data_IF_044931748204
#
_entry.id   IF_044931748204
#
_cell.length_a   1.000
_cell.length_b   1.000
_cell.length_c   1.000
_cell.angle_alpha   90.00
_cell.angle_beta   90.00
_cell.angle_gamma   90.00
#
_symmetry.space_group_name_H-M   'P 1'
#
loop_
_entity.id
_entity.type
_entity.pdbx_description
1 polymer ?
#
# COMPACT_ATOMS: atom_id res chain seq x y z
N UNK A 1 25.47 6.85 27.41
CA UNK A 1 24.63 7.66 26.13
C UNK A 1 22.97 7.14 26.51
N UNK A 2 22.09 8.27 26.20
CA UNK A 2 20.87 8.19 26.74
C UNK A 2 20.41 7.03 26.28
N UNK A 3 19.16 6.43 26.79
CA UNK A 3 17.84 5.52 26.08
C UNK A 3 17.16 6.90 25.62
N UNK A 4 16.52 6.70 24.80
CA UNK A 4 15.11 7.29 24.20
C UNK A 4 13.76 6.67 24.87
N UNK A 5 13.20 7.21 25.46
CA UNK A 5 12.09 6.91 26.24
C UNK A 5 10.76 7.83 25.13
N UNK A 6 9.61 7.39 25.44
CA UNK A 6 8.39 7.56 24.60
C UNK A 6 7.20 7.61 26.13
N UNK A 7 7.11 9.17 25.41
CA UNK A 7 5.79 9.68 26.81
C UNK A 7 4.72 9.62 25.76
N UNK A 8 3.24 9.26 26.65
CA UNK A 8 2.17 9.77 26.15
C UNK A 8 1.17 10.36 26.76
N UNK A 9 0.25 11.30 26.13
CA UNK A 9 -0.47 11.86 27.19
C UNK A 9 -1.74 12.20 25.74
N UNK A 10 -2.89 12.02 26.56
CA UNK A 10 -4.78 11.76 25.87
C UNK A 10 -5.25 13.55 26.33
N UNK A 11 -4.11 13.99 27.00
CA UNK A 11 -4.60 15.79 27.54
C UNK A 11 -3.85 17.12 27.23
N UNK A 12 -2.88 16.27 26.67
CA UNK A 12 -1.56 16.88 25.91
C UNK A 12 -1.22 18.05 27.59
N UNK A 13 -1.51 17.51 29.16
CA UNK A 13 -0.91 17.95 29.98
C UNK A 13 -0.64 16.86 31.19
N UNK A 14 -1.14 15.36 30.91
CA UNK A 14 -0.40 14.12 31.61
C UNK A 14 0.40 13.75 30.81
N UNK A 15 1.55 13.00 31.28
CA UNK A 15 2.32 12.56 30.44
C UNK A 15 2.74 11.09 31.36
N UNK A 16 2.30 9.87 30.41
CA UNK A 16 3.22 8.55 31.23
C UNK A 16 4.30 8.23 29.97
N UNK A 17 4.96 7.20 30.69
CA UNK A 17 6.07 7.08 29.63
C UNK A 17 5.57 4.89 29.54
N UNK A 18 5.42 5.24 28.03
CA UNK A 18 5.49 3.84 27.51
C UNK A 18 6.38 2.65 27.84
N UNK A 19 5.84 1.87 27.84
CA UNK A 19 6.88 0.57 27.92
C UNK A 19 6.83 -0.38 26.66
N UNK A 20 8.04 -0.13 26.28
CA UNK A 20 8.72 -0.77 24.72
C UNK A 20 9.05 -2.06 25.17
N UNK A 21 9.28 -2.71 24.58
CA UNK A 21 10.02 -4.66 24.40
C UNK A 21 11.32 -4.07 25.09
N UNK A 22 11.91 -3.33 23.84
CA UNK A 22 13.45 -3.36 23.93
C UNK A 22 13.96 -1.62 24.76
N UNK A 23 15.09 -2.00 25.17
CA UNK A 23 15.29 -0.82 25.40
C UNK A 23 16.11 0.30 23.88
N UNK A 24 15.69 1.15 23.41
CA UNK A 24 16.12 2.03 21.92
C UNK A 24 16.97 2.56 22.63
N UNK A 25 18.21 2.37 21.63
CA UNK A 25 19.65 2.98 22.09
C UNK A 25 19.86 2.88 20.25
N UNK A 26 20.63 4.30 19.62
CA UNK A 26 20.72 4.66 18.45
C UNK A 26 19.69 4.46 17.26
N UNK A 27 18.16 4.87 17.81
CA UNK A 27 17.41 4.83 17.08
C UNK A 27 16.79 5.71 16.61
N UNK A 28 16.09 5.69 15.39
CA UNK A 28 15.15 7.17 14.82
C UNK A 28 13.90 6.49 14.54
N UNK A 29 12.80 7.37 15.23
CA UNK A 29 11.58 7.27 15.13
C UNK A 29 11.12 7.52 13.76
N UNK A 30 11.23 6.83 12.45
CA UNK A 30 10.84 7.32 11.24
C UNK A 30 9.19 7.40 11.02
N UNK A 31 8.19 6.71 11.48
CA UNK A 31 6.96 7.02 11.24
C UNK A 31 6.00 6.76 12.47
N UNK A 32 5.23 7.33 12.92
CA UNK A 32 4.08 7.48 13.77
C UNK A 32 2.93 7.67 13.15
N UNK A 33 1.65 6.73 13.68
CA UNK A 33 1.00 7.00 13.15
C UNK A 33 -0.38 6.19 14.62
N UNK A 34 -1.18 7.08 14.98
CA UNK A 34 -2.57 6.40 15.60
C UNK A 34 -3.91 5.67 14.69
N UNK A 35 -4.33 4.89 15.21
CA UNK A 35 -5.40 4.35 14.34
C UNK A 35 -6.64 4.71 14.95
N UNK A 36 -7.90 4.40 14.43
CA UNK A 36 -9.04 4.57 14.84
C UNK A 36 -9.85 4.22 16.70
N UNK A 37 -8.72 3.39 17.10
CA UNK A 37 -9.33 3.22 18.60
C UNK A 37 -8.07 3.42 19.33
N UNK A 38 -6.94 5.18 18.79
CA UNK A 38 -6.13 4.68 19.54
C UNK A 38 -5.02 4.36 19.82
N UNK A 39 -4.52 3.27 19.04
CA UNK A 39 -3.19 2.57 19.50
C UNK A 39 -2.31 3.17 18.18
N UNK A 40 -0.60 3.50 18.88
CA UNK A 40 0.44 3.74 18.26
C UNK A 40 0.82 2.79 17.37
N UNK A 41 1.21 2.70 15.84
CA UNK A 41 2.14 2.20 15.15
C UNK A 41 3.18 3.08 15.44
N UNK A 42 4.19 2.35 15.72
CA UNK A 42 6.02 2.83 15.25
C UNK A 42 6.76 2.14 14.47
N UNK A 43 6.99 3.11 13.75
CA UNK A 43 8.16 2.48 12.79
C UNK A 43 9.19 2.69 13.32
N UNK A 44 10.40 2.38 13.15
CA UNK A 44 11.92 2.85 14.73
C UNK A 44 12.58 2.10 13.06
N UNK A 45 13.97 2.65 13.02
CA UNK A 45 15.06 2.21 12.17
C UNK A 45 16.30 2.79 13.38
N UNK A 46 17.44 1.78 13.21
CA UNK A 46 19.01 2.14 13.82
C UNK A 46 19.22 2.81 13.06
N UNK A 47 20.10 4.00 13.92
CA UNK A 47 20.78 5.01 13.49
C UNK A 47 21.94 4.47 13.20
N UNK A 48 22.29 5.02 11.55
CA UNK A 48 23.66 4.64 11.41
C UNK A 48 24.90 5.87 11.52
N UNK A 49 25.60 5.33 12.23
CA UNK A 49 26.73 6.75 13.19
C UNK A 49 27.88 6.59 11.79
N UNK A 50 28.19 5.76 10.78
CA UNK A 50 29.24 5.59 10.33
C UNK A 50 28.89 6.25 8.51
N UNK A 51 29.74 7.01 8.15
CA UNK A 51 29.41 7.44 6.68
C UNK A 51 29.86 6.32 5.79
N UNK A 52 30.66 5.23 6.51
CA UNK A 52 31.18 4.44 5.48
C UNK A 52 30.88 3.11 5.52
N UNK A 53 29.58 2.45 6.48
CA UNK A 53 28.91 0.96 5.80
C UNK A 53 27.34 1.34 5.02
N UNK A 54 27.26 0.36 4.32
CA UNK A 54 26.49 -0.22 3.03
C UNK A 54 25.21 -1.33 3.93
N UNK A 55 25.58 -0.93 5.51
CA UNK A 55 24.67 -2.04 5.76
C UNK A 55 22.78 -1.08 5.67
N UNK A 56 21.84 -2.24 5.64
CA UNK A 56 20.91 -1.38 5.44
C UNK A 56 20.42 -1.18 6.70
N UNK A 57 19.38 0.04 6.83
CA UNK A 57 18.27 0.46 8.21
C UNK A 57 17.71 -0.26 9.12
N UNK A 58 18.13 -1.44 9.64
CA UNK A 58 17.31 -2.26 10.57
C UNK A 58 16.05 -1.40 11.02
N UNK A 59 15.49 -1.78 10.64
CA UNK A 59 13.91 -1.31 11.04
C UNK A 59 13.21 -2.51 11.57
N UNK A 60 11.95 -1.60 13.05
CA UNK A 60 11.35 -2.92 13.66
C UNK A 60 9.73 -2.08 13.43
N UNK A 61 8.71 -2.66 13.42
CA UNK A 61 7.31 -2.06 13.49
C UNK A 61 7.06 -2.48 15.00
N UNK A 62 6.60 -1.59 15.77
CA UNK A 62 5.46 -1.81 17.16
C UNK A 62 4.42 -1.05 16.75
N UNK A 63 3.53 -1.83 17.62
CA UNK A 63 1.98 -1.22 17.99
C UNK A 63 1.77 -1.31 19.03
N UNK A 64 0.96 -0.13 19.83
CA UNK A 64 0.95 -0.07 21.45
C UNK A 64 -1.08 -0.98 21.56
N UNK A 65 -0.65 -0.89 22.68
CA UNK A 65 -2.17 -1.40 23.16
C UNK A 65 -2.97 0.02 23.24
N UNK A 66 -4.77 -0.38 23.50
CA UNK A 66 -5.40 0.67 23.38
C UNK A 66 -5.03 2.12 23.95
N UNK A 67 -4.03 1.74 25.30
CA UNK A 67 -3.76 3.00 25.72
C UNK A 67 -2.88 3.77 25.43
N UNK A 68 -2.00 3.29 23.99
CA UNK A 68 -1.04 3.73 24.04
C UNK A 68 0.41 3.75 24.90
N UNK A 69 0.44 2.80 26.04
CA UNK A 69 1.33 2.86 27.02
C UNK A 69 1.56 1.67 26.95
N UNK A 70 1.63 0.44 26.33
CA UNK A 70 1.89 -0.68 26.12
C UNK A 70 2.67 -1.08 24.76
N UNK A 71 4.10 -1.05 24.52
CA UNK A 71 4.09 -1.66 23.10
C UNK A 71 4.52 -3.02 22.79
N UNK A 72 4.24 -3.53 22.00
CA UNK A 72 4.46 -4.75 21.12
C UNK A 72 5.10 -5.15 19.77
N UNK A 73 6.12 -5.81 19.39
CA UNK A 73 6.63 -5.84 18.07
C UNK A 73 5.31 -6.60 17.64
N UNK A 74 5.42 -5.99 16.13
CA UNK A 74 4.94 -6.81 14.61
C UNK A 74 5.58 -7.57 13.99
N UNK A 75 5.08 -9.18 13.97
CA UNK A 75 5.98 -10.26 13.64
C UNK A 75 5.16 -10.34 12.12
N UNK A 76 5.97 -9.87 11.28
CA UNK A 76 5.99 -9.75 9.98
C UNK A 76 6.32 -11.45 8.97
N UNK A 77 7.06 -11.72 9.41
CA UNK A 77 7.90 -13.09 9.07
C UNK A 77 8.46 -14.20 10.08
N UNK A 78 8.42 -15.28 9.70
CA UNK A 78 8.80 -16.46 11.18
C UNK A 78 10.50 -16.16 10.98
N UNK A 79 11.20 -15.30 9.84
CA UNK A 79 12.57 -15.19 9.96
C UNK A 79 12.62 -13.50 10.31
N UNK A 80 12.96 -13.86 11.82
CA UNK A 80 13.70 -11.98 12.20
C UNK A 80 14.83 -11.52 11.41
N UNK A 81 14.90 -11.48 10.09
CA UNK A 81 15.84 -11.18 9.45
C UNK A 81 15.34 -9.40 9.26
N UNK A 82 16.11 -8.64 10.25
CA UNK A 82 16.06 -7.20 10.14
C UNK A 82 16.31 -6.62 8.64
N UNK A 83 15.80 -5.50 8.66
CA UNK A 83 15.79 -4.87 6.99
C UNK A 83 14.61 -3.66 6.60
N UNK A 84 14.78 -3.21 5.62
CA UNK A 84 14.14 -2.07 5.05
C UNK A 84 12.43 -2.49 4.91
N UNK A 85 11.92 -1.34 5.90
CA UNK A 85 10.39 -1.46 5.61
C UNK A 85 9.52 0.11 5.33
N UNK A 86 8.57 -0.09 4.55
CA UNK A 86 8.08 0.50 4.13
C UNK A 86 6.44 0.34 4.42
N UNK A 87 5.91 0.79 5.01
CA UNK A 87 4.56 0.92 5.10
C UNK A 87 4.12 2.20 4.42
N UNK A 88 2.63 1.79 3.90
CA UNK A 88 1.40 2.93 3.77
C UNK A 88 0.16 2.61 4.19
N UNK A 89 -0.75 3.65 4.34
CA UNK A 89 -2.11 3.76 4.94
C UNK A 89 -2.86 4.43 3.74
N UNK A 90 -3.94 3.39 3.12
CA UNK A 90 -4.73 4.03 2.45
C UNK A 90 -5.21 4.94 3.06
N UNK A 91 -5.94 6.42 3.00
CA UNK A 91 -6.98 6.78 3.91
C UNK A 91 -7.89 6.56 3.99
N UNK A 92 -8.86 6.02 2.83
CA UNK A 92 -10.05 5.52 2.42
C UNK A 92 -10.59 3.91 2.56
N UNK A 93 -9.30 3.54 2.76
CA UNK A 93 -9.25 2.04 3.27
C UNK A 93 -8.90 1.65 4.85
N UNK A 94 -9.94 1.98 5.91
CA UNK A 94 -9.77 2.02 7.44
C UNK A 94 -9.72 0.84 7.74
N UNK A 95 -8.61 0.20 8.33
CA UNK A 95 -8.26 -0.83 8.78
C UNK A 95 -6.67 -1.14 7.85
N UNK A 96 -7.08 -0.77 6.98
CA UNK A 96 -6.41 -1.44 5.91
C UNK A 96 -4.38 -0.63 6.05
N UNK A 97 -3.29 -1.83 6.19
CA UNK A 97 -1.86 -1.14 6.05
C UNK A 97 -1.04 -2.27 4.63
N UNK A 98 -0.80 -1.88 4.28
CA UNK A 98 0.23 -2.39 3.17
C UNK A 98 1.84 -2.31 3.86
N UNK A 99 2.23 -3.03 3.46
CA UNK A 99 3.87 -3.49 4.00
C UNK A 99 4.83 -3.97 2.91
N UNK A 100 5.91 -3.40 2.48
CA UNK A 100 7.01 -3.95 1.92
C UNK A 100 8.21 -3.83 2.40
N UNK A 101 8.61 -5.17 2.71
CA UNK A 101 9.83 -5.78 3.78
C UNK A 101 10.72 -6.45 2.75
N UNK A 102 12.26 -5.79 3.28
CA UNK A 102 12.95 -6.05 2.25
C UNK A 102 14.11 -6.44 3.50
N UNK A 103 14.71 -7.84 3.14
CA UNK A 103 15.48 -8.49 4.27
C UNK A 103 16.95 -7.59 4.59
N UNK A 104 17.68 -7.39 5.57
CA UNK A 104 18.52 -7.06 5.16
C UNK A 104 20.05 -8.15 4.42
N UNK A 105 20.31 -8.37 3.09
CA UNK A 105 21.13 -9.40 2.97
C UNK A 105 22.31 -8.50 2.60
N UNK A 106 23.36 -9.19 3.48
CA UNK A 106 25.10 -9.15 3.21
C UNK A 106 25.27 -9.32 1.73
N UNK A 107 25.29 -8.65 0.92
CA UNK A 107 25.68 -8.72 -0.52
C UNK A 107 27.24 -8.94 -0.72
N UNK A 108 28.42 -8.98 0.17
CA UNK A 108 29.67 -9.39 0.71
C UNK A 108 29.98 -10.70 -0.01
N UNK A 109 29.29 -11.73 0.32
CA UNK A 109 29.68 -13.18 0.26
C UNK A 109 29.45 -14.40 -0.88
N UNK A 110 28.11 -13.77 -2.02
CA UNK A 110 27.53 -15.04 -2.89
C UNK A 110 28.21 -14.55 -4.18
N UNK A 111 29.32 -15.89 -4.62
CA UNK A 111 30.27 -15.85 -5.98
C UNK A 111 29.09 -16.50 -7.07
N UNK A 112 27.25 -16.41 -6.72
CA UNK A 112 26.62 -16.70 -7.62
C UNK A 112 26.30 -15.47 -9.34
N UNK A 113 26.28 -16.08 -10.18
CA UNK A 113 25.93 -14.87 -11.06
C UNK A 113 24.62 -14.65 -11.29
N UNK A 114 24.38 -13.48 -10.34
CA UNK A 114 23.18 -13.18 -10.05
C UNK A 114 22.96 -11.63 -10.95
N UNK A 115 21.96 -11.52 -11.88
CA UNK A 115 22.40 -10.40 -13.02
C UNK A 115 21.04 -9.53 -11.87
N UNK A 116 21.94 -7.97 -11.87
CA UNK A 116 21.49 -7.33 -10.97
C UNK A 116 19.93 -6.87 -10.75
N UNK A 117 19.02 -7.59 -11.25
CA UNK A 117 17.91 -7.52 -11.06
C UNK A 117 16.63 -8.22 -10.05
N UNK A 118 17.26 -9.37 -9.94
CA UNK A 118 16.84 -10.23 -9.57
C UNK A 118 16.56 -9.45 -7.60
N UNK A 119 15.54 -9.29 -6.85
CA UNK A 119 14.98 -8.96 -5.64
C UNK A 119 14.86 -9.54 -4.65
N UNK A 120 14.93 -9.72 -3.48
CA UNK A 120 14.42 -10.39 -2.71
C UNK A 120 13.53 -9.70 -1.15
N UNK A 121 12.47 -10.18 -1.10
CA UNK A 121 11.46 -9.60 -0.06
C UNK A 121 9.71 -10.25 -0.06
N UNK A 122 9.43 -9.56 0.91
CA UNK A 122 7.81 -9.48 0.73
C UNK A 122 6.75 -8.46 0.71
N UNK A 123 5.42 -8.16 0.23
CA UNK A 123 5.14 -7.77 -0.02
C UNK A 123 3.36 -8.00 1.03
N UNK A 124 3.09 -7.30 1.81
CA UNK A 124 2.10 -7.30 2.75
C UNK A 124 0.89 -6.57 3.12
N UNK A 125 -0.12 -7.24 3.05
CA UNK A 125 -1.60 -6.12 3.14
C UNK A 125 -1.89 -7.03 5.00
N UNK A 126 -2.74 -6.22 5.78
CA UNK A 126 -3.20 -6.15 7.11
C UNK A 126 -4.49 -5.75 6.36
N UNK A 127 -5.87 -5.72 6.67
CA UNK A 127 -6.88 -5.63 7.01
C UNK A 127 -7.39 -5.35 8.33
N UNK A 128 -6.93 -5.59 9.67
CA UNK A 128 -7.33 -5.47 10.83
C UNK A 128 -6.19 -4.60 11.54
N UNK A 129 -5.40 -3.81 10.86
CA UNK A 129 -4.56 -2.52 11.60
C UNK A 129 -3.72 -3.22 11.76
N UNK A 130 -3.13 -3.68 11.26
CA UNK A 130 -1.89 -4.73 11.73
C UNK A 130 -1.44 -5.99 12.66
N UNK A 131 -3.20 -6.52 12.96
CA UNK A 131 -2.64 -7.61 13.67
C UNK A 131 -2.24 -8.56 13.29
N UNK A 132 -3.33 -9.05 12.01
CA UNK A 132 -2.48 -9.90 10.56
C UNK A 132 -1.86 -9.47 9.57
N UNK A 133 -1.34 -10.41 8.95
CA UNK A 133 -0.62 -9.98 7.62
C UNK A 133 -0.53 -11.40 6.84
N UNK A 134 -1.38 -10.96 5.50
CA UNK A 134 -1.43 -11.73 4.25
C UNK A 134 -0.39 -11.18 3.24
N UNK A 135 0.08 -12.35 1.90
CA UNK A 135 0.44 -11.81 1.06
C UNK A 135 -0.18 -11.41 -0.24
N UNK A 136 0.42 -10.51 -0.80
CA UNK A 136 -0.70 -9.73 -2.06
C UNK A 136 -0.96 -10.88 -3.16
N UNK A 137 -2.45 -11.63 -3.32
CA UNK A 137 -2.89 -12.60 -3.65
C UNK A 137 -3.41 -11.85 -5.42
N UNK A 138 -2.79 -13.11 -6.23
CA UNK A 138 -3.15 -12.94 -7.39
C UNK A 138 -4.39 -13.95 -8.18
N UNK A 139 -5.42 -13.22 -8.51
CA UNK A 139 -6.48 -13.83 -9.29
C UNK A 139 -6.61 -14.01 -10.66
N UNK A 140 -5.92 -14.02 -11.52
CA UNK A 140 -5.83 -13.97 -12.87
C UNK A 140 -5.15 -14.94 -13.77
N UNK A 141 -6.42 -16.07 -13.60
CA UNK A 141 -6.11 -17.65 -14.40
C UNK A 141 -5.78 -17.39 -16.00
N UNK A 142 -6.52 -16.03 -16.50
CA UNK A 142 -6.00 -15.85 -17.89
C UNK A 142 -4.72 -15.45 -18.39
N UNK A 143 -3.80 -14.81 -16.87
CA UNK A 143 -2.42 -14.72 -17.33
C UNK A 143 -1.60 -15.21 -16.37
N UNK A 144 -1.99 -16.58 -16.18
CA UNK A 144 -1.49 -17.31 -14.48
C UNK A 144 0.01 -18.35 -15.71
N UNK A 145 -0.28 -18.36 -16.77
CA UNK A 145 1.31 -19.07 -17.26
C UNK A 145 2.25 -17.49 -17.88
N UNK A 146 1.69 -16.44 -17.52
CA UNK A 146 2.93 -15.11 -17.89
C UNK A 146 3.56 -15.02 -16.40
N UNK A 147 2.70 -15.30 -15.51
CA UNK A 147 4.33 -15.49 -14.34
C UNK A 147 5.35 -17.35 -13.90
N UNK A 148 6.17 -16.97 -13.54
CA UNK A 148 7.00 -17.54 -13.64
C UNK A 148 6.78 -19.02 -12.36
N UNK A 149 5.81 -18.37 -11.37
CA UNK A 149 5.24 -19.68 -10.06
C UNK A 149 3.80 -19.74 -10.02
N UNK A 150 3.21 -20.47 -9.36
CA UNK A 150 2.14 -21.15 -9.09
C UNK A 150 1.14 -20.06 -8.19
N UNK A 151 0.38 -19.14 -8.83
CA UNK A 151 -0.65 -17.98 -7.91
C UNK A 151 -1.04 -18.67 -7.60
N UNK A 152 -1.59 -20.15 -7.27
CA UNK A 152 -2.56 -20.65 -6.80
C UNK A 152 -1.95 -20.82 -4.98
N UNK A 153 -0.58 -20.91 -4.70
CA UNK A 153 -0.43 -20.92 -3.56
C UNK A 153 0.36 -19.45 -3.28
N UNK A 154 -0.47 -18.00 -2.80
CA UNK A 154 -0.02 -17.04 -2.14
C UNK A 154 1.11 -16.80 -0.98
N UNK A 155 1.01 -17.97 -0.44
CA UNK A 155 2.11 -17.54 0.51
C UNK A 155 3.69 -18.01 0.47
N UNK A 156 3.63 -18.78 -1.35
CA UNK A 156 4.93 -18.92 -1.90
C UNK A 156 5.27 -17.80 -3.43
N UNK A 157 3.92 -17.96 -4.01
CA UNK A 157 3.81 -17.00 -5.87
C UNK A 157 2.96 -15.92 -5.16
N UNK A 158 3.50 -14.72 -4.86
CA UNK A 158 2.81 -13.73 -4.81
C UNK A 158 3.08 -11.91 -5.53
N UNK A 159 2.62 -11.55 -5.00
CA UNK A 159 2.59 -10.04 -5.99
C UNK A 159 3.45 -9.08 -4.92
N UNK A 160 4.62 -8.69 -5.73
CA UNK A 160 5.63 -7.93 -4.85
C UNK A 160 5.74 -6.84 -5.26
N UNK A 161 5.90 -5.56 -4.84
CA UNK A 161 5.94 -4.63 -5.23
C UNK A 161 6.50 -3.31 -4.09
N UNK A 162 6.72 -2.20 -4.72
CA UNK A 162 7.21 -1.00 -3.57
C UNK A 162 5.80 0.19 -3.67
N UNK A 163 5.03 0.40 -2.87
CA UNK A 163 3.86 1.03 -2.66
C UNK A 163 3.53 2.32 -2.23
N UNK A 164 5.12 3.07 -3.22
CA UNK A 164 4.66 4.29 -3.20
C UNK A 164 3.67 5.01 -3.91
N UNK A 165 2.93 4.66 -4.99
CA UNK A 165 2.00 5.11 -5.78
C UNK A 165 0.75 4.93 -4.75
N UNK A 166 0.25 4.23 -4.14
CA UNK A 166 -0.37 4.08 -3.13
C UNK A 166 -0.70 5.65 -2.64
N UNK A 167 0.16 6.21 -1.55
CA UNK A 167 0.11 7.41 -0.84
C UNK A 167 -0.47 8.43 -1.92
N UNK A 168 -0.10 8.13 -3.40
CA UNK A 168 -0.61 9.51 -4.48
C UNK A 168 -1.63 8.93 -5.28
N UNK A 169 -2.39 8.02 -5.00
CA UNK A 169 -3.64 7.28 -5.38
C UNK A 169 -4.54 8.26 -4.71
N UNK A 170 -5.90 8.67 -5.85
CA UNK A 170 -6.94 9.24 -5.57
C UNK A 170 -8.06 7.96 -5.01
N UNK A 171 -8.92 9.18 -3.78
CA UNK A 171 -9.85 7.73 -3.17
C UNK A 171 -10.36 7.28 -3.92
N UNK A 172 -10.57 5.88 -3.78
CA UNK A 172 -11.79 4.98 -4.52
C UNK A 172 -12.29 4.39 -3.73
N UNK A 173 -13.79 3.64 -3.57
CA UNK A 173 -13.89 2.23 -2.61
C UNK A 173 -13.44 1.20 -3.61
N UNK A 174 -12.38 0.87 -2.72
CA UNK A 174 -11.61 -0.33 -2.81
C UNK A 174 -11.06 -0.85 -4.56
N UNK A 175 -10.91 0.63 -5.57
CA UNK A 175 -9.87 0.26 -6.74
C UNK A 175 -8.61 0.65 -6.28
N UNK A 176 -7.75 0.12 -6.15
CA UNK A 176 -6.11 0.60 -6.18
C UNK A 176 -5.28 0.03 -7.45
N UNK A 177 -4.33 0.67 -7.93
CA UNK A 177 -3.46 0.41 -8.58
C UNK A 177 -1.81 0.04 -7.94
N UNK A 178 -1.02 -0.84 -8.52
CA UNK A 178 0.29 -0.72 -7.95
C UNK A 178 1.24 -1.45 -8.98
N UNK A 179 2.16 -0.78 -9.47
CA UNK A 179 3.30 -1.59 -10.50
C UNK A 179 3.86 -2.66 -9.43
N UNK A 180 3.88 -4.26 -9.89
CA UNK A 180 4.82 -5.39 -9.20
C UNK A 180 5.54 -6.20 -10.26
N UNK A 181 5.80 -7.07 -9.43
CA UNK A 181 6.40 -8.39 -10.44
C UNK A 181 5.60 -9.70 -9.21
N UNK A 182 5.43 -10.99 -10.11
CA UNK A 182 5.08 -11.69 -9.00
C UNK A 182 6.15 -12.32 -8.92
N UNK A 183 6.20 -13.30 -8.00
CA UNK A 183 7.34 -14.42 -7.56
C UNK A 183 7.63 -14.92 -6.62
N UNK A 184 7.99 -16.04 -6.69
CA UNK A 184 8.11 -17.51 -5.94
C UNK A 184 8.99 -17.12 -4.82
N UNK A 185 9.10 -17.50 -3.96
CA UNK A 185 9.85 -17.73 -2.09
C UNK A 185 10.44 -16.58 -1.83
N UNK A 186 9.72 -15.77 -2.25
CA UNK A 186 10.22 -13.78 -2.07
C UNK A 186 11.28 -13.24 -3.13
N UNK A 187 11.58 -14.17 -4.47
CA UNK A 187 12.10 -13.73 -4.87
C UNK A 187 11.17 -12.97 -6.19
N UNK A 188 11.83 -12.04 -6.94
CA UNK A 188 11.21 -11.76 -8.20
C UNK A 188 12.25 -11.11 -8.86
N UNK A 189 11.93 -10.69 -10.34
CA UNK A 189 12.47 -9.64 -11.44
C UNK A 189 12.19 -8.88 -11.50
N UNK A 190 12.46 -7.33 -11.23
CA UNK A 190 12.16 -5.81 -11.28
C UNK A 190 12.20 -5.93 -12.57
N UNK A 191 12.53 -6.48 -13.81
CA UNK A 191 12.77 -6.37 -15.64
C UNK A 191 11.39 -6.59 -15.85
N UNK A 192 10.63 -7.50 -15.20
CA UNK A 192 8.93 -8.08 -15.45
C UNK A 192 8.15 -7.48 -14.73
N UNK A 193 8.43 -6.07 -14.44
CA UNK A 193 7.01 -5.64 -13.76
C UNK A 193 5.57 -5.03 -14.31
N UNK A 194 4.77 -5.38 -14.11
CA UNK A 194 3.55 -5.45 -14.71
C UNK A 194 2.97 -3.92 -13.97
N UNK A 195 1.46 -3.80 -14.28
CA UNK A 195 0.67 -2.76 -13.53
C UNK A 195 -0.58 -3.96 -13.02
N UNK A 196 -0.85 -3.55 -11.91
CA UNK A 196 -1.83 -4.56 -11.17
C UNK A 196 -2.98 -3.71 -11.03
N UNK A 197 -4.41 -4.16 -11.13
CA UNK A 197 -5.64 -3.66 -10.35
C UNK A 197 -6.00 -4.64 -9.49
N UNK A 198 -7.13 -4.00 -8.36
CA UNK A 198 -7.67 -4.63 -7.20
C UNK A 198 -9.06 -3.71 -7.02
N UNK A 199 -10.11 -4.77 -6.97
CA UNK A 199 -11.30 -3.89 -6.56
C UNK A 199 -11.77 -4.37 -5.15
N UNK A 200 -11.14 -4.92 -4.29
CA UNK A 200 -11.24 -5.04 -3.19
C UNK A 200 -10.22 -4.58 -1.81
N UNK A 201 -9.85 -3.61 -2.38
CA UNK A 201 -9.16 -2.74 -1.47
C UNK A 201 -7.94 -3.31 -1.23
N UNK A 202 -7.13 -4.22 -2.47
CA UNK A 202 -5.86 -5.10 -2.37
C UNK A 202 -5.50 -6.18 -1.75
N UNK A 203 -6.70 -7.27 -1.60
CA UNK A 203 -7.08 -8.61 -1.21
C UNK A 203 -6.94 -9.20 -2.27
N UNK A 204 -7.07 -8.85 -3.31
CA UNK A 204 -7.17 -9.78 -4.61
C UNK A 204 -6.39 -8.88 -5.70
N UNK A 205 -5.66 -9.23 -6.59
CA UNK A 205 -5.05 -8.30 -7.70
C UNK A 205 -5.01 -9.09 -9.15
N UNK A 206 -4.96 -8.49 -10.11
CA UNK A 206 -4.85 -8.99 -11.80
C UNK A 206 -4.45 -8.32 -12.55
N UNK A 207 -3.59 -8.78 -13.67
CA UNK A 207 -3.01 -8.05 -14.96
C UNK A 207 -4.06 -6.70 -15.19
N UNK A 208 -3.56 -5.50 -14.54
CA UNK A 208 -4.04 -4.70 -15.59
C UNK A 208 -3.64 -4.06 -17.13
N UNK A 209 -2.38 -4.27 -16.81
CA UNK A 209 -1.49 -4.44 -17.96
C UNK A 209 0.02 -4.76 -18.07
N UNK A 210 0.62 -5.18 -19.05
CA UNK A 210 1.51 -5.99 -19.12
C UNK A 210 3.15 -5.09 -19.19
N UNK A 211 3.06 -4.26 -18.54
CA UNK A 211 4.02 -3.09 -18.44
C UNK A 211 4.04 -2.07 -17.07
N UNK A 212 4.71 -1.36 -16.47
CA UNK A 212 4.95 -0.33 -15.53
C UNK A 212 4.02 0.49 -16.54
N UNK A 213 4.10 2.00 -15.72
CA UNK A 213 3.46 2.75 -16.76
C UNK A 213 2.52 4.02 -15.15
N UNK A 214 2.24 5.18 -15.65
CA UNK A 214 1.42 6.21 -14.91
C UNK A 214 0.25 5.35 -15.23
N UNK A 215 -0.69 5.66 -14.16
CA UNK A 215 -1.88 5.65 -14.07
C UNK A 215 -2.82 6.80 -13.29
N UNK A 216 -3.83 7.18 -13.24
CA UNK A 216 -4.55 7.87 -12.13
C UNK A 216 -6.28 7.35 -12.47
N UNK A 217 -6.47 8.29 -11.20
CA UNK A 217 -8.55 7.10 -10.75
C UNK A 217 -9.01 8.32 -10.78
N UNK A 218 -10.65 8.34 -11.31
CA UNK A 218 -11.61 9.61 -11.01
C UNK A 218 -12.62 8.83 -11.39
N UNK A 219 -13.90 9.89 -10.90
CA UNK A 219 -15.43 9.33 -10.87
C UNK A 219 -15.04 8.51 -9.29
N UNK A 220 -14.37 8.71 -8.60
CA UNK A 220 -14.13 7.47 -7.51
C UNK A 220 -14.23 5.93 -7.68
N UNK A 221 -12.73 6.15 -8.84
CA UNK A 221 -12.48 4.49 -8.97
C UNK A 221 -13.14 4.11 -10.49
N UNK A 222 -14.34 5.03 -10.89
CA UNK A 222 -14.80 4.66 -11.99
C UNK A 222 -14.04 4.75 -13.33
N UNK A 223 -13.58 5.90 -12.93
CA UNK A 223 -12.79 6.27 -14.67
C UNK A 223 -11.31 5.41 -14.30
N UNK A 224 -10.39 4.38 -14.85
CA UNK A 224 -9.03 4.78 -14.56
C UNK A 224 -8.16 5.03 -16.27
N UNK A 225 -6.97 5.62 -16.35
CA UNK A 225 -6.61 6.07 -16.91
C UNK A 225 -4.90 5.65 -16.92
N UNK A 226 -4.15 5.24 -17.62
CA UNK A 226 -3.13 4.58 -18.01
C UNK A 226 -2.27 5.11 -19.08
N UNK A 227 -0.92 5.20 -18.65
CA UNK A 227 0.03 5.30 -20.06
C UNK A 227 1.23 4.29 -19.67
N UNK A 228 1.40 3.87 -20.72
CA UNK A 228 2.49 2.77 -20.47
C UNK A 228 4.39 3.32 -20.78
N UNK A 229 4.74 3.14 -19.59
CA UNK A 229 6.28 3.74 -19.63
C UNK A 229 6.88 3.13 -20.95
N UNK A 230 7.91 4.13 -21.80
CA UNK A 230 8.45 3.88 -22.83
C UNK A 230 8.87 2.48 -23.24
N UNK A 231 8.79 1.55 -24.13
CA UNK A 231 9.79 0.42 -24.16
C UNK A 231 10.15 0.59 -25.12
N UNK A 232 11.94 1.37 -25.45
CA UNK A 232 12.45 1.07 -26.83
C UNK A 232 12.81 -0.10 -27.09
N UNK A 233 12.44 -1.05 -26.81
CA UNK A 233 12.80 -2.32 -27.53
C UNK A 233 12.51 -3.30 -28.31
N UNK A 234 10.76 -2.41 -28.56
CA UNK A 234 10.27 -3.27 -29.58
C UNK A 234 10.25 -2.04 -30.99
N UNK A 235 10.76 -0.81 -31.36
CA UNK A 235 10.40 -0.02 -31.82
C UNK A 235 8.91 0.15 -31.91
N UNK A 236 8.22 0.25 -31.15
CA UNK A 236 6.64 0.67 -30.81
C UNK A 236 6.57 2.00 -29.89
N UNK A 237 7.36 2.89 -31.25
CA UNK A 237 7.38 4.49 -30.56
C UNK A 237 5.66 5.09 -30.47
N UNK A 238 4.88 4.50 -30.46
CA UNK A 238 3.26 5.01 -30.36
C UNK A 238 3.13 5.41 -29.25
N UNK A 239 2.57 6.36 -28.76
CA UNK A 239 2.33 7.18 -27.58
C UNK A 239 0.27 6.37 -27.27
N UNK A 240 0.45 5.02 -26.72
CA UNK A 240 -1.05 4.81 -26.83
C UNK A 240 -1.34 5.25 -25.08
N UNK A 241 -2.59 6.02 -24.69
CA UNK A 241 -3.47 6.06 -23.80
C UNK A 241 -4.27 4.80 -23.93
N UNK A 242 -4.33 4.04 -22.60
CA UNK A 242 -5.31 2.97 -22.59
C UNK A 242 -6.45 4.10 -20.97
N UNK A 243 -7.55 3.59 -21.52
CA UNK A 243 -8.66 3.78 -19.95
C UNK A 243 -9.56 2.73 -20.04
N UNK A 244 -10.09 2.53 -18.70
CA UNK A 244 -11.05 1.87 -18.16
C UNK A 244 -12.41 2.70 -18.10
N UNK A 245 -13.38 2.59 -17.78
CA UNK A 245 -14.52 2.90 -17.51
C UNK A 245 -15.71 1.77 -16.81
N UNK A 246 -14.97 0.56 -16.01
CA UNK A 246 -15.32 -0.28 -15.81
C UNK A 246 -14.73 -1.07 -14.95
N UNK A 247 -14.22 -0.41 -13.83
CA UNK A 247 -13.05 -0.60 -12.59
C UNK A 247 -11.98 -1.61 -13.24
N UNK A 248 -11.97 -1.85 -14.17
CA UNK A 248 -10.39 -2.24 -14.42
C UNK A 248 -11.04 -3.42 -15.65
N UNK A 249 -11.80 -3.90 -15.44
CA UNK A 249 -12.61 -5.48 -16.21
C UNK A 249 -12.30 -5.32 -17.85
N UNK A 250 -12.44 -4.32 -18.52
CA UNK A 250 -11.76 -3.62 -20.20
C UNK A 250 -11.53 -2.80 -19.62
N UNK A 251 -10.39 -2.93 -20.78
CA UNK A 251 -9.53 -1.63 -21.33
C UNK A 251 -9.90 -1.00 -22.90
N UNK A 252 -10.11 0.14 -23.22
CA UNK A 252 -10.12 0.69 -24.81
C UNK A 252 -8.45 1.73 -24.27
N UNK A 253 -8.26 1.44 -26.20
CA UNK A 253 -7.14 2.11 -26.11
C UNK A 253 -7.36 3.47 -27.17
N UNK A 254 -6.47 4.73 -26.72
CA UNK A 254 -6.65 5.75 -27.70
C UNK A 254 -5.31 6.05 -28.08
N UNK A 255 -4.82 6.56 -29.43
CA UNK A 255 -3.82 7.12 -29.79
C UNK A 255 -3.43 8.58 -29.75
N UNK A 256 -2.37 8.77 -28.61
CA UNK A 256 -2.31 10.29 -28.52
C UNK A 256 -0.74 10.74 -29.63
N UNK A 257 -1.11 11.62 -30.34
CA UNK A 257 -0.39 12.17 -31.55
C UNK A 257 0.04 11.26 -32.34
N UNK A 258 0.35 12.33 -33.86
CA UNK A 258 0.47 11.08 -35.06
C UNK A 258 1.84 10.19 -34.69
N UNK A 259 1.94 9.62 -35.72
CA UNK A 259 3.11 8.35 -35.90
C UNK A 259 4.45 8.53 -35.72
N UNK A 260 4.53 10.08 -35.94
CA UNK A 260 6.25 10.90 -35.79
C UNK A 260 6.52 11.16 -34.66
N UNK A 261 5.71 11.06 -33.72
CA UNK A 261 6.31 11.75 -32.56
C UNK A 261 5.78 10.80 -31.14
N UNK A 262 6.73 10.71 -30.46
CA UNK A 262 6.52 9.50 -29.11
C UNK A 262 6.69 10.54 -28.00
N UNK A 263 5.47 10.48 -27.71
CA UNK A 263 5.04 11.11 -25.81
C UNK A 263 5.85 10.06 -24.75
N UNK A 264 7.27 10.73 -24.14
CA UNK A 264 7.69 10.69 -22.68
C UNK A 264 7.01 11.08 -21.61
N UNK A 265 6.11 10.28 -21.03
CA UNK A 265 5.38 10.74 -19.99
C UNK A 265 5.90 11.30 -18.88
N UNK A 266 5.62 11.98 -18.17
CA UNK A 266 6.29 12.79 -16.65
C UNK A 266 5.10 12.94 -15.75
N UNK A 267 3.90 13.40 -15.91
CA UNK A 267 2.67 13.19 -14.95
C UNK A 267 1.15 13.11 -15.86
N UNK A 268 1.02 12.19 -14.66
CA UNK A 268 -0.55 12.07 -15.32
C UNK A 268 -1.63 12.24 -13.70
N UNK A 269 -2.06 13.05 -13.53
CA UNK A 269 -3.13 13.43 -12.32
C UNK A 269 -4.50 13.54 -12.94
N UNK A 270 -5.59 13.23 -11.89
CA UNK A 270 -6.82 13.61 -11.66
C UNK A 270 -6.74 15.08 -11.46
N UNK A 271 -7.36 16.29 -12.11
CA UNK A 271 -7.98 17.59 -11.99
C UNK A 271 -8.96 17.58 -10.60
N UNK A 272 -9.20 16.46 -9.65
CA UNK A 272 -9.96 16.95 -8.31
C UNK A 272 -9.62 15.59 -7.65
N UNK A 273 -8.30 16.30 -6.76
CA UNK A 273 -7.78 15.22 -5.73
C UNK A 273 -8.41 14.61 -4.79
N UNK A 274 -9.73 14.92 -4.46
CA UNK A 274 -10.56 14.31 -3.90
C UNK A 274 -11.01 12.33 -4.55
N UNK A 275 -10.57 12.77 -6.14
CA UNK A 275 -11.18 11.55 -7.02
C UNK A 275 -12.17 11.54 -7.31
N UNK A 276 -12.86 12.44 -6.93
CA UNK A 276 -14.38 12.48 -7.92
C UNK A 276 -14.27 13.17 -9.26
N UNK A 277 -13.67 13.89 -9.76
CA UNK A 277 -13.18 14.52 -11.00
C UNK A 277 -12.85 13.74 -11.95
N UNK A 278 -13.50 13.40 -13.22
CA UNK A 278 -13.83 13.11 -14.44
C UNK A 278 -12.80 13.63 -15.82
N UNK A 279 -11.80 14.54 -15.35
CA UNK A 279 -10.95 15.45 -16.19
C UNK A 279 -9.53 14.85 -15.52
N UNK A 280 -8.46 14.99 -16.55
CA UNK A 280 -7.20 14.34 -16.47
C UNK A 280 -6.19 15.61 -17.15
N UNK A 281 -5.13 15.29 -16.44
CA UNK A 281 -4.21 16.38 -17.27
C UNK A 281 -2.53 15.40 -16.94
N UNK A 282 -2.59 14.97 -18.34
CA UNK A 282 -1.10 14.50 -18.71
C UNK A 282 -0.32 15.32 -19.11
N UNK A 283 1.32 15.75 -18.66
CA UNK A 283 1.94 16.28 -19.20
C UNK A 283 3.39 15.52 -19.61
N UNK A 284 3.91 15.63 -20.32
CA UNK A 284 5.34 14.96 -20.47
C UNK A 284 6.24 15.46 -21.87
N UNK A 285 7.02 15.29 -22.45
CA UNK A 285 7.46 15.78 -23.51
C UNK A 285 7.69 15.13 -24.88
N UNK A 286 7.37 15.70 -26.20
CA UNK A 286 7.48 15.08 -27.58
C UNK A 286 8.77 15.22 -27.87
N UNK A 287 9.44 13.69 -28.42
CA UNK A 287 10.53 13.07 -28.74
C UNK A 287 10.38 13.19 -30.16
N UNK A 288 11.33 13.70 -30.78
CA UNK A 288 11.40 13.50 -32.01
C UNK A 288 13.24 12.81 -32.52
N UNK A 289 12.98 11.66 -33.36
CA UNK A 289 14.19 11.03 -33.64
C UNK A 289 14.48 12.13 -35.07
N UNK A 290 15.26 13.12 -34.65
CA UNK A 290 16.49 13.20 -36.27
C UNK A 290 16.56 12.09 -37.14
N UNK A 291 16.48 12.38 -38.38
CA UNK A 291 17.15 11.44 -39.55
C UNK A 291 18.76 11.08 -39.66
N UNK A 292 19.08 9.85 -40.12
CA UNK A 292 19.81 9.29 -40.58
C UNK A 292 20.81 10.49 -41.65
N UNK A 293 21.55 11.00 -41.13
CA UNK A 293 22.63 11.63 -42.45
C UNK A 293 24.03 10.89 -42.37
N UNK A 294 24.35 9.73 -42.66
CA UNK A 294 25.40 9.39 -42.91
C UNK A 294 25.75 8.21 -41.58
N UNK A 295 27.20 8.04 -41.83
CA UNK A 295 27.30 6.61 -41.01
C UNK A 295 27.63 6.86 -39.50
N UNK A 296 27.22 8.90 -39.29
CA UNK A 296 26.91 9.19 -37.87
C UNK A 296 25.81 9.35 -37.23
N UNK A 297 25.26 8.52 -36.80
CA UNK A 297 24.01 8.87 -35.93
C UNK A 297 24.18 9.64 -34.90
N UNK A 298 23.81 10.81 -35.10
CA UNK A 298 23.83 12.35 -34.31
C UNK A 298 21.97 12.30 -34.09
N UNK A 299 21.35 11.59 -33.08
CA UNK A 299 20.35 11.20 -32.73
C UNK A 299 20.06 13.08 -31.70
N UNK A 300 19.40 13.68 -32.17
CA UNK A 300 19.33 15.18 -32.07
C UNK A 300 17.78 15.11 -31.31
N UNK A 301 17.32 15.21 -29.91
CA UNK A 301 16.14 14.95 -29.32
C UNK A 301 15.64 16.59 -29.16
N UNK A 302 14.41 16.68 -30.29
CA UNK A 302 13.41 17.69 -29.61
C UNK A 302 13.04 17.70 -28.84
N UNK A 303 13.24 18.38 -27.79
CA UNK A 303 11.91 17.83 -26.66
C UNK A 303 10.88 19.33 -26.48
N UNK A 304 10.45 19.09 -27.24
CA UNK A 304 8.95 19.96 -26.57
C UNK A 304 7.75 19.45 -25.56
N UNK A 305 7.77 20.15 -24.78
CA UNK A 305 6.96 20.13 -23.52
C UNK A 305 5.37 19.97 -24.08
N UNK A 306 4.46 19.13 -23.60
CA UNK A 306 3.23 19.22 -24.00
C UNK A 306 2.58 18.64 -22.71
N UNK A 307 0.96 19.05 -23.35
CA UNK A 307 0.14 18.86 -21.81
C UNK A 307 -1.23 18.74 -22.52
N UNK A 308 -2.05 17.37 -22.12
CA UNK A 308 -2.88 17.06 -22.93
C UNK A 308 -4.12 16.93 -22.09
N UNK A 309 -5.13 17.82 -22.05
CA UNK A 309 -6.54 17.76 -21.36
C UNK A 309 -7.24 15.93 -21.39
N UNK A 310 -7.65 15.69 -20.61
CA UNK A 310 -8.36 14.42 -21.34
C UNK A 310 -9.68 14.65 -20.35
N UNK A 311 -10.68 14.37 -20.90
CA UNK A 311 -12.38 14.89 -20.50
C UNK A 311 -13.45 13.62 -20.61
N UNK A 312 -13.61 13.52 -20.10
CA UNK A 312 -14.61 11.90 -19.73
C UNK A 312 -15.60 12.43 -19.03
N UNK A 313 -16.38 13.35 -19.40
CA UNK A 313 -17.24 14.34 -18.68
C UNK A 313 -18.87 13.31 -19.77
N UNK A 314 -18.89 13.48 -21.21
CA UNK A 314 -19.13 12.64 -21.80
C UNK A 314 -19.24 11.54 -21.96
N UNK A 315 -18.68 10.55 -21.13
CA UNK A 315 -18.49 9.19 -21.00
C UNK A 315 -20.43 8.91 -20.81
N UNK A 316 -20.49 7.53 -21.35
CA UNK A 316 -21.69 7.00 -21.57
C UNK A 316 -23.21 8.12 -21.83
N UNK A 317 -22.74 8.92 -23.29
CA UNK A 317 -23.44 9.93 -23.63
C UNK A 317 -23.97 11.03 -22.41
N UNK A 318 -23.17 11.02 -21.01
CA UNK A 318 -23.73 12.16 -20.43
C UNK A 318 -24.53 11.49 -19.02
N UNK A 319 -24.55 9.91 -18.86
CA UNK A 319 -25.52 9.62 -17.96
C UNK A 319 -24.83 9.43 -16.54
N UNK A 320 -26.05 10.17 -15.80
CA UNK A 320 -25.56 9.94 -14.15
C UNK A 320 -25.94 9.08 -13.71
N UNK A 321 -25.58 8.34 -12.56
CA UNK A 321 -26.20 7.17 -12.03
C UNK A 321 -27.05 7.32 -11.19
N UNK A 322 -28.02 6.48 -11.20
CA UNK A 322 -29.07 6.58 -10.23
C UNK A 322 -29.07 5.47 -8.76
N UNK A 323 -29.50 5.54 -7.96
CA UNK A 323 -29.52 4.84 -6.90
C UNK A 323 -29.30 3.29 -7.69
N UNK A 324 -30.20 2.78 -8.55
CA UNK A 324 -29.95 0.95 -9.03
C UNK A 324 -28.36 1.42 -9.36
N UNK A 325 -27.52 1.96 -9.76
CA UNK A 325 -26.25 1.44 -10.37
C UNK A 325 -25.85 1.36 -9.41
N UNK A 326 -25.91 1.93 -7.80
CA UNK A 326 -24.74 1.27 -6.85
C UNK A 326 -25.21 0.02 -6.50
N UNK A 327 -23.89 -0.01 -5.89
CA UNK A 327 -23.79 -1.47 -4.57
C UNK A 327 -23.35 -1.39 -3.49
N UNK A 328 -23.57 -2.09 -2.59
CA UNK A 328 -22.65 -2.00 -0.92
C UNK A 328 -21.08 -2.90 -1.41
N UNK A 329 -20.42 -1.97 -1.01
CA UNK A 329 -18.82 -2.75 -0.96
C UNK A 329 -18.19 -2.87 0.18
N UNK A 330 -18.06 -4.16 1.03
CA UNK A 330 -17.82 -3.86 1.99
C UNK A 330 -16.03 -3.99 2.43
N UNK A 331 -15.52 -3.40 3.15
CA UNK A 331 -13.54 -3.38 3.40
C UNK A 331 -13.81 -4.73 4.44
N UNK A 332 -12.37 -5.08 3.72
CA UNK A 332 -11.66 -6.50 4.49
C UNK A 332 -12.67 -7.46 4.62
N UNK A 333 -13.54 -7.49 3.64
CA UNK A 333 -14.74 -9.02 3.10
C UNK A 333 -15.79 -8.72 4.10
N UNK A 334 -15.88 -7.22 4.45
CA UNK A 334 -17.07 -7.28 5.81
C UNK A 334 -16.79 -7.99 7.06
N UNK A 335 -15.31 -8.40 7.91
CA UNK A 335 -14.70 -8.55 8.98
C UNK A 335 -15.20 -7.76 9.63
N UNK A 336 -15.12 -7.52 11.45
CA UNK A 336 -15.47 -6.89 12.15
C UNK A 336 -14.10 -6.24 12.08
N UNK A 337 -13.93 -4.60 12.25
CA UNK A 337 -12.44 -4.36 12.82
C UNK A 337 -12.19 -3.10 13.53
N UNK A 338 -12.57 -3.19 14.75
CA UNK A 338 -12.28 -2.45 16.14
C UNK A 338 -14.04 -2.36 16.70
N UNK A 339 -14.38 -3.51 16.45
CA UNK A 339 -16.30 -3.16 16.83
C UNK A 339 -16.84 -2.88 15.70
N UNK A 340 -16.91 -2.90 14.66
CA UNK A 340 -16.97 -1.97 13.54
C UNK A 340 -16.80 -2.70 11.91
N UNK A 341 -18.16 -2.81 11.22
CA UNK A 341 -18.09 -3.22 9.45
C UNK A 341 -17.51 -1.46 9.18
N UNK A 342 -17.26 -1.73 7.78
CA UNK A 342 -16.89 -0.69 7.15
C UNK A 342 -17.72 -0.53 5.86
N UNK A 343 -18.37 0.24 4.99
CA UNK A 343 -19.00 -0.04 3.89
C UNK A 343 -19.07 1.35 2.91
N UNK A 344 -18.86 0.98 1.88
CA UNK A 344 -19.04 2.26 0.54
C UNK A 344 -20.16 1.57 -0.28
N UNK A 345 -21.13 3.00 -0.59
CA UNK A 345 -21.78 2.68 -1.41
C UNK A 345 -20.67 2.92 -3.00
N UNK A 346 -21.03 1.72 -3.91
CA UNK A 346 -20.02 2.51 -4.94
C UNK A 346 -21.06 1.82 -6.37
N UNK A 347 -20.45 2.54 -7.93
CA UNK A 347 -21.29 2.20 -8.55
C UNK A 347 -20.97 0.70 -9.02
N UNK A 348 -21.73 0.00 -9.71
CA UNK A 348 -22.03 -1.18 -9.95
C UNK A 348 -20.94 -1.76 -11.11
N UNK A 349 -19.73 -2.15 -11.24
CA UNK A 349 -18.85 -2.48 -12.30
C UNK A 349 -19.34 -2.54 -13.72
N UNK A 350 -20.67 -2.95 -13.88
CA UNK A 350 -21.55 -2.69 -15.36
C UNK A 350 -22.56 -2.05 -15.31
N UNK A 351 -22.84 -1.37 -14.54
CA UNK A 351 -23.43 0.31 -14.78
C UNK A 351 -22.84 1.21 -15.96
N UNK A 352 -23.70 1.57 -17.04
CA UNK A 352 -23.47 2.29 -17.59
C UNK A 352 -23.62 4.00 -17.75
N UNK A 353 -22.82 4.50 -16.75
CA UNK A 353 -23.07 5.55 -15.98
C UNK A 353 -21.74 6.35 -15.48
N UNK A 354 -21.41 7.61 -14.98
CA UNK A 354 -20.92 8.06 -14.12
C UNK A 354 -21.64 8.71 -12.27
N UNK A 355 -20.91 8.65 -11.86
CA UNK A 355 -21.34 9.10 -10.47
C UNK A 355 -21.41 10.41 -10.20
N UNK A 356 -20.54 11.81 -11.51
CA UNK A 356 -20.42 12.95 -11.94
C UNK A 356 -20.84 14.06 -10.26
N UNK A 357 -20.67 13.72 -9.44
CA UNK A 357 -20.32 14.07 -7.83
C UNK A 357 -19.25 15.14 -7.44
N UNK A 358 -17.84 15.54 -8.11
CA UNK A 358 -17.34 16.47 -8.43
C UNK A 358 -17.33 17.23 -6.70
N UNK A 359 -15.87 17.16 -5.96
CA UNK A 359 -15.59 17.81 -4.66
C UNK A 359 -16.83 17.56 -3.72
N UNK A 360 -16.70 16.15 -3.91
CA UNK A 360 -17.55 15.70 -2.92
C UNK A 360 -16.66 14.14 -2.61
N UNK A 361 -16.44 14.20 -1.28
CA UNK A 361 -15.63 12.69 -0.89
C UNK A 361 -16.69 11.80 -0.63
N UNK A 362 -16.33 10.76 -0.66
CA UNK A 362 -17.12 9.16 -0.17
C UNK A 362 -17.23 9.49 1.10
N UNK A 363 -18.92 8.80 0.84
CA UNK A 363 -19.51 8.47 2.72
C UNK A 363 -18.66 7.20 3.11
N UNK A 364 -17.88 7.17 4.14
CA UNK A 364 -17.70 5.91 5.12
C UNK A 364 -18.61 5.84 5.90
N UNK A 365 -19.72 4.61 5.46
CA UNK A 365 -20.66 3.99 6.77
C UNK A 365 -20.12 2.87 7.46
N UNK A 366 -19.97 3.25 8.59
CA UNK A 366 -19.19 2.70 10.29
C UNK A 366 -20.66 2.07 10.85
N UNK A 367 -20.66 0.72 10.96
CA UNK A 367 -21.98 0.07 11.17
C UNK A 367 -21.45 -0.61 12.66
N UNK A 368 -22.00 -0.55 13.76
CA UNK A 368 -21.31 -1.58 14.34
C UNK A 368 -21.54 -3.24 14.50
N UNK A 369 -20.69 -4.11 15.13
CA UNK A 369 -20.91 -4.92 14.84
C UNK A 369 -21.95 -5.78 16.16
N UNK A 370 -22.42 -6.78 16.00
CA UNK A 370 -23.85 -7.24 16.33
C UNK A 370 -23.01 -7.72 17.92
N UNK A 371 -21.86 -8.21 17.80
CA UNK A 371 -21.13 -8.88 19.28
C UNK A 371 -20.17 -8.86 19.07
N UNK A 372 -19.37 -8.72 20.46
CA UNK A 372 -17.98 -8.73 20.92
C UNK A 372 -17.14 -9.90 20.36
N UNK A 373 -15.50 -9.95 19.95
CA UNK A 373 -15.44 -11.52 19.65
C UNK A 373 -14.17 -11.26 20.72
N UNK A 374 -13.54 -12.75 20.39
CA UNK A 374 -12.19 -12.62 21.65
C UNK A 374 -11.00 -11.74 20.76
N UNK A 375 -11.10 -11.84 19.65
CA UNK A 375 -10.07 -10.66 18.77
C UNK A 375 -10.49 -9.25 19.62
N UNK A 376 -11.51 -8.71 20.01
CA UNK A 376 -11.67 -7.40 20.27
C UNK A 376 -11.47 -6.68 21.38
N UNK A 377 -10.88 -7.76 21.88
CA UNK A 377 -10.50 -8.03 23.50
C UNK A 377 -8.42 -7.56 23.38
N UNK A 378 -7.86 -7.14 24.37
CA UNK A 378 -6.74 -7.23 25.04
C UNK A 378 -6.59 -7.29 26.11
N UNK A 379 -5.44 -8.05 26.02
CA UNK A 379 -4.35 -8.11 27.69
C UNK A 379 -4.64 -6.64 28.41
N UNK A 380 -4.96 -6.54 29.51
CA UNK A 380 -4.89 -5.87 30.64
C UNK A 380 -2.94 -5.36 31.10
N UNK A 381 -2.66 -4.31 31.63
CA UNK A 381 -1.31 -4.15 31.50
C UNK A 381 -0.25 -5.00 31.79
N UNK A 382 -0.68 -5.60 33.16
CA UNK A 382 -0.24 -6.39 33.84
C UNK A 382 -0.06 -7.98 33.44
N UNK A 383 -0.85 -8.24 32.10
CA UNK A 383 -0.66 -9.45 31.52
C UNK A 383 -0.06 -9.56 29.85
N UNK A 384 0.12 -10.80 29.67
CA UNK A 384 0.49 -10.49 28.37
C UNK A 384 -0.11 -12.10 27.95
N UNK A 385 -0.79 -12.35 27.00
CA UNK A 385 -1.09 -13.60 25.52
C UNK A 385 0.01 -14.60 25.87
N UNK A 386 -0.70 -16.04 26.04
CA UNK A 386 -0.05 -17.01 25.86
C UNK A 386 0.01 -17.73 24.76
N UNK A 387 0.59 -18.84 24.65
CA UNK A 387 0.43 -19.39 23.48
C UNK A 387 -1.22 -20.22 23.13
N UNK A 388 -1.68 -19.98 23.97
CA UNK A 388 -3.27 -20.32 23.78
C UNK A 388 -4.26 -18.92 23.62
N UNK A 389 -3.49 -18.04 23.42
CA UNK A 389 -4.64 -16.70 23.61
C UNK A 389 -4.98 -16.23 25.14
N UNK A 390 -4.77 -17.07 25.97
CA UNK A 390 -5.04 -16.34 27.00
C UNK A 390 -4.26 -15.23 27.80
N UNK A 391 -4.85 -14.55 28.50
CA UNK A 391 -4.10 -13.62 29.04
C UNK A 391 -3.83 -13.49 30.50
N UNK A 392 -2.16 -14.38 30.72
CA UNK A 392 -1.46 -14.53 31.91
C UNK A 392 -0.32 -13.84 32.40
N UNK A 393 -0.46 -13.49 33.97
CA UNK A 393 -0.07 -12.55 34.42
C UNK A 393 1.86 -12.54 33.78
N UNK A 394 2.20 -10.89 34.20
CA UNK A 394 3.54 -11.09 33.34
C UNK A 394 3.89 -10.40 34.69
N UNK A 395 4.97 -10.72 35.59
CA UNK A 395 5.50 -10.43 36.33
C UNK A 395 6.66 -8.97 35.99
N UNK A 396 7.36 -9.06 34.90
CA UNK A 396 7.70 -7.98 34.40
C UNK A 396 7.00 -6.16 34.54
N UNK A 397 5.70 -6.38 34.03
CA UNK A 397 4.52 -6.07 34.16
C UNK A 397 4.34 -5.26 35.23
N UNK A 398 3.64 -6.42 36.01
CA UNK A 398 3.30 -6.35 37.59
C UNK A 398 4.14 -5.34 38.15
N UNK A 399 5.74 -5.57 38.19
CA UNK A 399 6.63 -4.95 38.51
C UNK A 399 6.94 -3.40 38.13
N UNK A 400 6.29 -3.13 37.67
CA UNK A 400 6.64 -1.63 36.80
C UNK A 400 4.73 -1.02 36.57
N UNK A 401 3.91 -1.61 37.04
CA UNK A 401 2.69 -0.86 37.63
C UNK A 401 2.51 -0.96 38.86
N UNK A 402 1.75 0.05 39.38
CA UNK A 402 1.90 0.89 40.30
C UNK A 402 0.83 -0.12 41.32
N UNK A 403 0.60 -1.22 41.09
CA UNK A 403 -0.22 -2.26 41.58
C UNK A 403 -0.14 -2.29 42.77
N UNK A 404 1.36 -3.01 42.67
CA UNK A 404 1.97 -2.98 44.00
C UNK A 404 1.97 -1.88 45.38
N UNK A 405 2.34 -0.88 44.70
CA UNK A 405 2.83 0.71 45.66
C UNK A 405 1.11 0.94 45.95
N UNK A 406 -0.04 0.89 45.51
CA UNK A 406 -1.32 0.68 45.99
C UNK A 406 -1.80 -0.52 47.13
N UNK A 407 -1.12 -1.57 46.80
CA UNK A 407 -1.05 -1.89 47.94
C UNK A 407 -1.31 -2.23 49.05
N UNK A 408 -0.21 -1.62 49.82
CA UNK A 408 0.32 -0.70 51.11
C UNK A 408 0.86 -2.17 51.72
N UNK A 409 1.04 -3.15 50.64
CA UNK A 409 1.83 -4.53 51.71
C UNK A 409 0.96 -6.06 51.64
N UNK A 410 -0.56 -5.46 51.16
CA UNK A 410 -0.90 -6.17 50.96
C UNK A 410 -1.00 -7.63 49.68
N UNK A 411 -1.34 -8.90 49.84
CA UNK A 411 -1.64 -9.81 48.57
C UNK A 411 -2.06 -9.19 47.66
N UNK A 412 -1.52 -8.95 45.94
CA UNK A 412 -2.44 -8.49 45.12
C UNK A 412 -2.74 -9.80 44.46
N UNK A 413 -4.12 -9.63 44.11
CA UNK A 413 -4.93 -10.93 43.56
C UNK A 413 -5.43 -10.38 42.13
N UNK A 414 -4.90 -10.84 41.10
CA UNK A 414 -5.23 -10.29 39.81
C UNK A 414 -6.08 -11.23 39.13
#
# INVERSE_FOLDING_TARGET
>A
MSSTDIWISNDASTFQKAQLPTQFRHVKVIKIREDSIGRIILLISTEITNEENTDPDLSEIFISDSQGLKFSPVEWTPNHQFGNFRLTFPDFLKGTIFGSFRPSIDYSNHQGNYTENIARGETKISVDNGLTWSNLKVVDEENADSFGCDITRPERCSLQGDFYNLKLSNPSAGIILMTGSVGDDNEFDWKDRKTFISRDGGLTWRVAHNSSGLYATGDLGNIIVYIPSPSYKDGDVQSKLYFSLDQGRTWNQYELADALFYIHPLKLINTTPDGSGSKFILSGHLITTASQEGNNTNISYIARSVLYAIDFSAAFDYKTCEEEDFEDWNLADGKCVNGAKYMYKRRKQDARCLVKRTFKDMILHEIPCDSCTESDYECSFEFVRDAKGDCIPDYDQIALSDICDKSNGETVSL
#
